data_IF_887489801287
#
_entry.id   IF_887489801287
#
_cell.length_a   1.000
_cell.length_b   1.000
_cell.length_c   1.000
_cell.angle_alpha   90.00
_cell.angle_beta   90.00
_cell.angle_gamma   90.00
#
_symmetry.space_group_name_H-M   'P 1'
#
loop_
_entity.id
_entity.type
_entity.pdbx_description
1 polymer ?
#
# COMPACT_ATOMS: atom_id res chain seq x y z
N UNK A 1 -10.07 -11.78 -12.63
CA UNK A 1 -8.91 -11.15 -13.24
C UNK A 1 -8.57 -10.70 -11.45
N UNK A 2 -7.48 -10.40 -11.44
CA UNK A 2 -6.66 -10.54 -9.75
C UNK A 2 -7.16 -8.88 -9.28
N UNK A 3 -7.55 -8.08 -10.10
CA UNK A 3 -7.51 -6.54 -9.75
C UNK A 3 -9.03 -6.61 -9.70
N UNK A 4 -9.82 -6.74 -9.96
CA UNK A 4 -11.19 -6.31 -10.61
C UNK A 4 -11.77 -6.30 -9.49
N UNK A 5 -11.81 -6.65 -8.46
CA UNK A 5 -13.00 -6.66 -7.17
C UNK A 5 -12.00 -5.89 -6.03
N UNK A 6 -12.63 -5.49 -4.72
CA UNK A 6 -12.51 -4.41 -4.21
C UNK A 6 -12.10 -5.60 -3.04
N UNK A 7 -12.43 -6.70 -3.06
CA UNK A 7 -12.10 -7.53 -2.01
C UNK A 7 -10.80 -8.61 -2.63
N UNK A 8 -10.58 -8.38 -3.84
CA UNK A 8 -9.39 -9.64 -4.33
C UNK A 8 -7.83 -8.20 -4.19
N UNK A 9 -8.36 -6.57 -4.54
CA UNK A 9 -7.24 -5.64 -4.08
C UNK A 9 -6.75 -6.05 -2.56
N UNK A 10 -7.95 -5.48 -1.48
CA UNK A 10 -7.78 -6.07 0.02
C UNK A 10 -7.29 -7.12 0.16
N UNK A 11 -7.65 -8.15 -0.50
CA UNK A 11 -6.56 -9.57 0.04
C UNK A 11 -5.62 -9.42 -0.15
N UNK A 12 -5.06 -8.67 -1.50
CA UNK A 12 -3.56 -8.81 -2.07
C UNK A 12 -2.48 -7.99 -1.30
N UNK A 13 -3.32 -6.93 -0.36
CA UNK A 13 -2.38 -5.81 0.11
C UNK A 13 -2.72 -6.25 1.63
N UNK A 14 -3.11 -7.29 1.76
CA UNK A 14 -3.20 -7.97 3.48
C UNK A 14 -2.10 -9.03 2.99
N UNK A 15 -2.40 -9.77 2.11
CA UNK A 15 -1.37 -10.99 1.71
C UNK A 15 -0.25 -10.13 1.81
N UNK A 16 -0.02 -9.01 1.28
CA UNK A 16 1.93 -8.59 0.89
C UNK A 16 2.35 -8.20 2.82
N UNK A 17 1.22 -7.41 3.14
CA UNK A 17 1.52 -6.64 4.59
C UNK A 17 1.95 -8.21 5.41
N UNK A 18 1.42 -9.67 5.30
CA UNK A 18 1.70 -10.54 6.09
C UNK A 18 2.95 -11.13 5.57
N UNK A 19 3.20 -10.78 4.29
CA UNK A 19 4.33 -11.45 3.94
C UNK A 19 5.42 -10.36 4.15
N UNK A 20 5.55 -9.39 4.46
CA UNK A 20 6.15 -7.84 5.14
C UNK A 20 7.01 -8.23 6.72
N UNK A 21 5.86 -9.28 7.28
CA UNK A 21 5.80 -9.79 8.69
C UNK A 21 6.32 -11.13 8.83
N UNK A 22 7.27 -11.90 7.47
CA UNK A 22 7.96 -12.83 8.08
C UNK A 22 8.95 -12.95 8.33
N UNK A 23 9.65 -14.16 8.99
CA UNK A 23 10.76 -14.37 9.03
C UNK A 23 11.75 -14.54 7.73
N UNK A 24 13.33 -13.86 7.65
CA UNK A 24 13.77 -13.28 6.63
C UNK A 24 14.13 -15.23 5.97
N UNK A 25 13.71 -16.10 6.31
CA UNK A 25 14.21 -17.36 6.08
C UNK A 25 13.09 -17.42 4.65
N UNK A 26 12.28 -16.25 4.76
CA UNK A 26 11.35 -16.24 3.27
C UNK A 26 11.63 -15.67 2.35
N UNK A 27 12.99 -14.70 2.35
CA UNK A 27 13.78 -13.86 1.41
C UNK A 27 12.81 -13.55 0.03
N UNK A 28 12.94 -14.59 -0.52
CA UNK A 28 12.17 -14.60 -1.31
C UNK A 28 10.80 -14.14 -1.92
N UNK A 29 10.00 -14.34 -0.88
CA UNK A 29 8.77 -13.89 -0.72
C UNK A 29 8.65 -12.52 -0.23
N UNK A 30 9.35 -11.87 0.52
CA UNK A 30 9.70 -10.82 1.16
C UNK A 30 10.14 -9.60 0.06
N UNK A 31 10.97 -9.89 -0.48
CA UNK A 31 11.52 -9.62 -2.03
C UNK A 31 10.43 -9.31 -3.04
N UNK A 32 9.81 -10.29 -3.04
CA UNK A 32 8.81 -10.26 -4.17
C UNK A 32 8.04 -9.34 -3.67
N UNK A 33 7.26 -9.37 -2.55
CA UNK A 33 6.68 -8.08 -2.40
C UNK A 33 6.98 -7.02 -2.48
N UNK A 34 8.36 -6.98 -1.69
CA UNK A 34 9.28 -5.25 -2.38
C UNK A 34 9.23 -4.71 -3.71
N UNK A 35 9.24 -5.96 -4.50
CA UNK A 35 9.90 -5.71 -5.35
C UNK A 35 8.48 -5.11 -6.49
N UNK A 36 7.29 -5.87 -6.16
CA UNK A 36 5.83 -5.49 -6.72
C UNK A 36 5.12 -4.29 -6.21
N UNK A 37 5.80 -4.29 -5.01
CA UNK A 37 5.38 -2.45 -4.58
C UNK A 37 6.29 -1.13 -5.12
N UNK A 38 7.83 -1.64 -5.39
CA UNK A 38 8.35 -1.28 -6.52
C UNK A 38 7.68 -0.63 -7.57
N UNK A 39 7.25 -2.22 -8.46
CA UNK A 39 6.76 -1.72 -9.75
C UNK A 39 5.90 -0.78 -9.56
N UNK A 40 4.79 -0.77 -8.89
CA UNK A 40 3.37 -0.17 -8.21
C UNK A 40 4.05 1.07 -8.38
N UNK A 41 4.38 1.53 -7.44
CA UNK A 41 5.47 2.47 -7.13
C UNK A 41 5.79 3.74 -8.09
N UNK A 42 6.86 2.93 -9.37
CA UNK A 42 7.58 3.55 -10.34
C UNK A 42 6.95 3.14 -11.40
N UNK A 43 5.60 2.93 -11.44
CA UNK A 43 4.97 2.55 -12.78
C UNK A 43 4.09 3.97 -13.35
N UNK A 44 4.60 4.05 -14.90
CA UNK A 44 4.96 5.67 -15.92
C UNK A 44 4.23 5.35 -16.73
N UNK A 45 3.39 4.31 -17.54
CA UNK A 45 2.48 3.79 -18.19
C UNK A 45 1.51 3.51 -17.90
N UNK A 46 0.80 2.00 -18.40
CA UNK A 46 -0.57 1.78 -18.50
C UNK A 46 -0.90 1.52 -17.05
N UNK A 47 -1.55 2.56 -16.01
CA UNK A 47 -1.61 2.64 -14.49
C UNK A 47 -3.13 2.13 -14.51
N UNK A 48 -2.72 0.25 -13.59
CA UNK A 48 -3.82 -0.39 -13.53
C UNK A 48 -5.13 0.32 -12.87
N UNK A 49 -6.45 -0.02 -13.14
CA UNK A 49 -7.73 0.58 -12.65
C UNK A 49 -8.00 1.19 -10.97
N UNK A 50 -6.68 -0.36 -10.21
CA UNK A 50 -6.67 -0.28 -8.76
C UNK A 50 -5.92 1.18 -8.38
N UNK A 51 -5.04 1.17 -8.94
CA UNK A 51 -3.92 2.27 -8.66
C UNK A 51 -4.63 4.01 -9.19
N UNK A 52 -5.49 4.04 -9.67
CA UNK A 52 -6.41 5.07 -9.88
C UNK A 52 -7.31 5.68 -8.91
N UNK A 53 -6.57 7.12 -8.44
CA UNK A 53 -7.38 7.86 -7.30
C UNK A 53 -8.88 7.63 -7.35
N UNK A 54 -9.48 7.03 -6.19
CA UNK A 54 -10.91 6.97 -5.88
C UNK A 54 -11.40 8.27 -6.51
N UNK A 55 -12.38 8.37 -7.59
CA UNK A 55 -13.14 9.85 -8.02
C UNK A 55 -13.97 10.39 -6.54
N UNK A 56 -13.41 11.71 -6.33
CA UNK A 56 -14.40 13.14 -5.75
C UNK A 56 -15.60 12.39 -4.98
N UNK A 57 -16.38 11.41 -5.63
CA UNK A 57 -17.79 11.14 -5.50
C UNK A 57 -18.40 10.37 -4.39
N UNK A 58 -18.08 10.07 -3.37
CA UNK A 58 -18.17 8.91 -2.45
C UNK A 58 -18.13 9.26 -0.97
N UNK A 59 -17.40 10.82 -0.89
CA UNK A 59 -17.48 11.42 0.19
C UNK A 59 -18.17 12.54 0.80
N UNK A 60 -19.49 12.70 0.25
CA UNK A 60 -20.49 14.06 0.67
C UNK A 60 -21.60 13.06 1.18
N UNK A 61 -22.18 13.22 2.32
CA UNK A 61 -23.83 12.65 2.54
C UNK A 61 -25.06 14.22 2.70
N UNK A 62 -24.52 15.28 2.07
CA UNK A 62 -24.93 16.04 2.05
C UNK A 62 -25.42 16.91 0.66
N UNK A 63 -25.72 16.47 -0.11
CA UNK A 63 -27.02 17.28 -1.24
C UNK A 63 -27.92 16.85 -1.35
N UNK A 64 -29.56 17.17 -1.02
CA UNK A 64 -30.39 17.43 -1.39
C UNK A 64 -30.92 17.17 -2.43
N UNK A 65 -31.14 16.02 -3.04
CA UNK A 65 -31.57 15.52 -4.04
C UNK A 65 -33.03 16.73 -4.88
N UNK A 66 -32.54 17.16 -6.25
CA UNK A 66 -33.63 18.25 -6.82
C UNK A 66 -34.18 17.21 -7.63
N UNK A 67 -35.86 16.91 -7.40
CA UNK A 67 -36.37 16.20 -8.64
C UNK A 67 -36.87 16.51 -9.74
N UNK A 68 -36.24 15.61 -10.71
CA UNK A 68 -36.99 15.71 -11.93
C UNK A 68 -36.78 14.33 -12.46
N UNK A 69 -37.78 13.31 -13.07
CA UNK A 69 -37.57 13.10 -14.25
C UNK A 69 -37.23 11.36 -13.88
N UNK A 70 -38.53 10.64 -13.67
CA UNK A 70 -39.25 9.46 -14.61
C UNK A 70 -37.82 8.24 -14.96
N UNK A 71 -38.89 7.27 -13.86
CA UNK A 71 -39.01 5.66 -14.44
C UNK A 71 -38.13 4.40 -14.78
N UNK A 72 -36.66 5.02 -14.89
CA UNK A 72 -35.65 4.88 -15.11
C UNK A 72 -34.41 4.34 -14.05
N UNK A 73 -34.57 4.34 -12.67
CA UNK A 73 -33.66 4.57 -11.37
C UNK A 73 -33.63 2.49 -10.92
N UNK A 74 -34.56 1.89 -11.37
CA UNK A 74 -34.67 0.87 -10.77
C UNK A 74 -33.54 -0.08 -11.30
N UNK A 75 -33.38 0.16 -12.37
CA UNK A 75 -32.51 -0.82 -13.08
C UNK A 75 -31.00 -0.31 -13.27
N UNK A 76 -31.10 0.70 -12.91
CA UNK A 76 -29.86 1.80 -12.69
C UNK A 76 -29.23 1.28 -11.58
N UNK A 77 -29.69 0.92 -10.35
CA UNK A 77 -29.38 0.86 -9.38
C UNK A 77 -28.75 -0.80 -9.14
N UNK A 78 -29.31 -1.23 -10.00
CA UNK A 78 -28.46 -2.82 -9.54
C UNK A 78 -26.91 -3.07 -10.46
N UNK A 79 -27.63 -2.49 -12.06
CA UNK A 79 -26.20 -2.52 -12.91
C UNK A 79 -25.30 -1.80 -12.38
N UNK A 80 -25.53 -0.92 -12.12
CA UNK A 80 -24.41 0.17 -11.14
C UNK A 80 -23.50 -0.11 -10.06
N UNK A 81 -24.66 -0.87 -8.76
CA UNK A 81 -24.18 -2.01 -8.03
C UNK A 81 -23.03 -3.15 -8.10
N UNK A 82 -23.41 -3.96 -9.06
CA UNK A 82 -22.61 -4.94 -10.05
C UNK A 82 -21.59 -4.20 -10.30
N UNK A 83 -21.26 -3.35 -11.50
CA UNK A 83 -20.45 -2.77 -11.70
C UNK A 83 -19.22 -1.99 -10.76
N UNK A 84 -19.97 -1.41 -10.01
CA UNK A 84 -18.91 -0.64 -8.48
C UNK A 84 -18.19 -1.79 -8.25
N UNK A 85 -18.78 -2.88 -7.57
CA UNK A 85 -17.35 -4.46 -7.62
C UNK A 85 -16.58 -4.55 -8.28
N UNK A 86 -16.66 -4.27 -10.02
CA UNK A 86 -15.42 -4.33 -11.05
C UNK A 86 -14.91 -3.26 -11.37
N UNK A 87 -15.00 -2.18 -10.99
CA UNK A 87 -13.83 -1.00 -11.29
C UNK A 87 -13.51 -0.49 -10.17
N UNK A 88 -12.66 -1.30 -9.35
CA UNK A 88 -11.88 -0.71 -7.99
C UNK A 88 -11.04 0.52 -8.41
N UNK A 89 -10.95 1.43 -7.89
CA UNK A 89 -10.17 2.57 -7.25
C UNK A 89 -9.83 2.77 -6.12
N UNK A 90 -8.46 2.21 -5.47
CA UNK A 90 -7.60 2.15 -4.06
C UNK A 90 -7.21 3.13 -4.44
N UNK A 91 -6.59 3.55 -5.54
CA UNK A 91 -5.55 4.96 -5.39
C UNK A 91 -3.86 5.30 -4.96
N UNK A 92 -3.48 5.24 -5.72
CA UNK A 92 -2.06 5.35 -5.25
C UNK A 92 -1.46 5.78 -4.12
N UNK A 93 -2.00 7.20 -3.63
CA UNK A 93 -1.83 7.25 -2.39
C UNK A 93 -1.76 6.54 -1.48
N UNK A 94 -3.39 5.76 -1.60
CA UNK A 94 -3.10 4.63 -0.09
C UNK A 94 -2.54 4.03 -0.27
N UNK A 95 -2.11 3.58 -1.68
CA UNK A 95 -0.76 2.21 -1.72
C UNK A 95 0.30 1.96 -1.06
N UNK A 96 0.69 3.85 -1.11
CA UNK A 96 2.00 4.48 -0.89
C UNK A 96 1.56 3.92 0.78
N UNK A 97 0.60 4.74 1.66
CA UNK A 97 0.23 4.48 3.04
C UNK A 97 0.04 3.08 3.34
N UNK A 98 -0.35 1.74 2.54
CA UNK A 98 -0.33 0.50 3.16
C UNK A 98 0.82 0.26 2.30
N UNK A 99 2.09 0.52 1.92
CA UNK A 99 3.30 0.15 1.68
C UNK A 99 4.38 0.93 2.68
N UNK A 100 4.48 2.10 3.21
CA UNK A 100 5.40 2.70 4.20
C UNK A 100 5.14 1.77 5.73
N UNK A 101 3.64 1.52 5.69
CA UNK A 101 3.14 1.11 7.23
C UNK A 101 3.89 0.36 6.93
N UNK A 102 3.42 -1.05 6.26
CA UNK A 102 3.91 -2.85 6.21
C UNK A 102 5.48 -2.49 6.31
N UNK A 103 6.05 -2.28 5.07
CA UNK A 103 8.12 -2.16 4.75
C UNK A 103 8.44 -1.42 6.42
N UNK A 104 7.86 -1.22 7.32
CA UNK A 104 8.31 -0.63 8.52
C UNK A 104 8.71 -1.85 9.16
N UNK A 105 8.20 -3.39 9.40
CA UNK A 105 8.36 -4.50 9.61
C UNK A 105 9.62 -5.06 9.13
N UNK A 106 10.24 -4.73 7.98
CA UNK A 106 11.68 -5.46 7.91
C UNK A 106 12.50 -4.71 8.35
N UNK A 107 12.32 -3.48 8.78
CA UNK A 107 13.63 -3.14 9.77
C UNK A 107 13.18 -3.13 11.31
N UNK A 108 11.52 -3.40 11.91
CA UNK A 108 11.36 -3.53 13.26
C UNK A 108 11.64 -5.42 13.36
N UNK A 109 11.69 -6.31 12.71
CA UNK A 109 11.61 -7.58 13.11
C UNK A 109 13.10 -7.87 13.31
N UNK A 110 13.12 -8.40 14.82
CA UNK A 110 14.14 -9.24 15.19
C UNK A 110 14.41 -10.21 14.73
N UNK A 111 16.16 -10.65 14.62
CA UNK A 111 16.88 -11.56 13.72
C UNK A 111 17.31 -12.12 14.75
N UNK A 112 17.73 -13.62 15.38
CA UNK A 112 18.46 -14.38 16.06
C UNK A 112 19.49 -13.81 16.15
N UNK A 113 20.57 -13.94 16.39
CA UNK A 113 21.90 -13.75 16.65
C UNK A 113 22.83 -14.70 16.27
N UNK A 114 22.14 -15.87 16.28
CA UNK A 114 22.81 -17.30 16.23
C UNK A 114 23.03 -17.66 14.28
N UNK A 115 22.46 -16.95 13.30
CA UNK A 115 21.89 -16.46 12.39
C UNK A 115 22.44 -15.49 11.30
N UNK A 116 23.83 -15.06 10.96
CA UNK A 116 24.22 -14.16 10.71
C UNK A 116 23.93 -13.71 9.38
N UNK A 117 23.50 -14.95 8.16
CA UNK A 117 22.62 -15.00 7.37
C UNK A 117 21.48 -14.37 6.98
N UNK A 118 20.76 -14.23 7.96
CA UNK A 118 19.36 -14.04 8.00
C UNK A 118 19.35 -12.44 8.51
N UNK A 119 20.75 -11.92 8.90
CA UNK A 119 20.68 -10.65 9.06
C UNK A 119 21.23 -9.72 7.72
N UNK A 120 22.04 -10.23 6.99
CA UNK A 120 22.47 -10.00 5.81
C UNK A 120 21.57 -10.40 4.69
N UNK A 121 20.40 -10.63 4.64
CA UNK A 121 18.94 -11.07 4.04
C UNK A 121 18.14 -9.63 4.83
N UNK A 122 18.48 -9.06 5.93
CA UNK A 122 17.41 -8.11 6.65
C UNK A 122 17.85 -6.74 5.71
N UNK A 123 19.45 -6.95 6.26
CA UNK A 123 20.11 -5.63 5.24
C UNK A 123 19.71 -5.38 3.54
N UNK A 124 19.71 -6.47 3.38
CA UNK A 124 19.54 -6.31 2.18
C UNK A 124 18.16 -6.02 1.24
N UNK A 125 16.88 -6.13 2.13
CA UNK A 125 15.47 -5.85 1.69
C UNK A 125 15.48 -4.19 2.42
N UNK A 126 15.78 -4.15 3.72
CA UNK A 126 16.05 -2.83 4.29
C UNK A 126 16.69 -1.47 3.38
N UNK A 127 17.54 -2.02 2.80
CA UNK A 127 18.03 -1.06 1.34
C UNK A 127 17.19 -0.64 0.26
N UNK A 128 16.10 -2.12 -0.14
CA UNK A 128 15.33 -2.15 -1.65
C UNK A 128 14.20 -0.69 -0.68
N UNK A 129 13.54 -1.26 0.63
CA UNK A 129 12.54 0.15 0.82
C UNK A 129 13.12 1.09 1.20
N UNK A 130 14.32 1.42 1.56
CA UNK A 130 14.58 2.96 1.42
C UNK A 130 15.36 3.87 -0.07
N UNK A 131 15.37 2.63 -0.44
CA UNK A 131 15.47 3.08 -2.02
C UNK A 131 13.84 3.48 -2.52
N UNK A 132 12.67 2.42 -2.66
CA UNK A 132 11.89 2.63 -3.04
C UNK A 132 11.09 4.24 -2.00
N UNK A 133 11.46 4.33 -0.43
CA UNK A 133 11.10 5.39 0.29
C UNK A 133 11.68 6.69 -0.43
N UNK A 134 13.18 6.53 -0.76
CA UNK A 134 14.10 7.47 -1.49
C UNK A 134 13.53 8.19 -3.15
N UNK A 135 12.86 7.12 -3.81
CA UNK A 135 11.57 7.10 -4.79
C UNK A 135 10.82 8.13 -4.65
N UNK A 136 9.74 7.59 -4.04
CA UNK A 136 8.57 8.06 -3.53
C UNK A 136 8.77 9.72 -3.17
N UNK A 137 9.86 9.68 -2.41
CA UNK A 137 10.16 11.43 -1.68
C UNK A 137 10.76 12.46 -3.24
N UNK A 138 11.76 12.05 -4.08
CA UNK A 138 12.27 12.32 -5.09
C UNK A 138 11.15 12.72 -6.27
N UNK A 139 10.68 11.61 -6.43
CA UNK A 139 9.83 11.43 -7.79
C UNK A 139 8.05 11.09 -7.91
N UNK A 140 8.00 10.72 -6.52
CA UNK A 140 6.12 10.42 -6.81
C UNK A 140 5.20 11.75 -5.74
N UNK A 141 4.45 12.42 -6.38
CA UNK A 141 3.53 13.35 -5.87
C UNK A 141 2.95 12.65 -4.55
N UNK A 142 3.46 12.81 -3.85
CA UNK A 142 2.35 12.96 -2.09
C UNK A 142 1.59 13.59 -1.83
N UNK A 143 0.63 13.35 -1.06
CA UNK A 143 -0.43 14.08 -0.52
C UNK A 143 -0.23 14.48 0.95
N UNK A 144 -0.17 15.39 1.85
CA UNK A 144 0.22 15.53 2.97
C UNK A 144 -0.04 14.88 4.13
N UNK A 145 -1.15 13.49 3.91
CA UNK A 145 -1.34 12.44 4.69
C UNK A 145 -0.08 11.53 4.47
N UNK A 146 0.02 11.53 3.30
CA UNK A 146 0.88 10.02 2.84
C UNK A 146 2.54 10.56 3.14
N UNK A 147 2.73 11.93 2.92
CA UNK A 147 4.25 12.27 3.57
C UNK A 147 4.56 12.52 5.02
N UNK A 148 3.19 13.06 5.86
CA UNK A 148 2.88 12.64 7.27
C UNK A 148 3.21 11.27 7.14
N UNK A 149 2.54 10.47 7.00
CA UNK A 149 2.63 9.01 7.78
C UNK A 149 4.13 8.63 7.53
N UNK A 150 5.00 8.74 6.10
CA UNK A 150 5.99 8.53 5.84
C UNK A 150 6.99 8.74 6.72
N UNK A 151 6.80 10.05 7.32
CA UNK A 151 7.97 11.09 8.31
C UNK A 151 7.89 10.04 9.67
N UNK A 152 6.48 9.87 10.00
CA UNK A 152 6.25 9.51 11.53
C UNK A 152 6.46 7.88 10.95
N UNK A 153 6.53 7.35 10.03
CA UNK A 153 7.43 5.81 9.97
C UNK A 153 8.69 5.60 10.19
N UNK A 154 9.61 6.37 9.47
CA UNK A 154 10.84 6.69 9.76
C UNK A 154 11.30 7.01 10.77
N UNK A 155 10.49 8.40 11.29
CA UNK A 155 10.68 8.60 12.94
C UNK A 155 10.79 7.23 13.73
N UNK A 156 9.20 6.45 14.12
CA UNK A 156 9.29 5.67 14.10
C UNK A 156 10.58 4.57 13.89
N UNK A 157 11.25 3.83 13.23
CA UNK A 157 12.07 3.12 12.81
C UNK A 157 13.29 3.62 13.08
N UNK A 158 13.83 4.77 13.04
CA UNK A 158 14.98 5.33 13.53
C UNK A 158 14.89 5.86 15.06
N UNK A 159 13.79 5.65 16.05
CA UNK A 159 13.69 5.74 17.56
C UNK A 159 13.88 4.01 17.75
N UNK A 160 12.90 3.37 16.93
CA UNK A 160 13.11 1.99 17.99
C UNK A 160 14.61 1.40 17.61
N UNK A 161 15.54 1.65 16.55
CA UNK A 161 16.48 1.30 16.15
C UNK A 161 17.61 1.81 17.36
N UNK A 162 17.65 3.03 17.53
CA UNK A 162 18.28 3.54 18.22
C UNK A 162 18.24 3.24 19.83
N UNK A 163 16.85 3.07 20.26
CA UNK A 163 16.50 2.59 22.07
C UNK A 163 16.94 1.14 22.23
N UNK A 164 16.71 0.54 21.41
CA UNK A 164 16.79 -1.14 21.23
C UNK A 164 18.43 -1.02 21.26
N UNK A 165 19.29 -0.83 21.64
CA UNK A 165 20.56 -0.78 21.44
C UNK A 165 21.28 -0.73 23.12
N UNK A 166 20.25 -0.35 24.04
CA UNK A 166 20.82 -0.30 25.39
C UNK A 166 19.71 -1.35 25.72
N UNK A 167 20.25 -2.77 25.70
CA UNK A 167 20.00 -3.90 26.71
C UNK A 167 21.31 -4.66 25.98
#
# INVERSE_FOLDING_TARGET
VLFSTRSNVDFIHELFRQALCLSFRYSEAIKTVIMCYRDWIQMSGDVPMFLQEPGDGDGSPDEPDSPSGSRRARNDSYVGAINRDQHVKAGLQNVLQVFVTSAANVFLLQVSPDYPLLLDEQVEHCKHVLNNYRYMVMHTRMDRKTWEQLLVVLFHITSQTLSGRHV
#
